data_IF_853634427858
#
_entry.id   IF_853634427858
#
_cell.length_a   1.000
_cell.length_b   1.000
_cell.length_c   1.000
_cell.angle_alpha   90.00
_cell.angle_beta   90.00
_cell.angle_gamma   90.00
#
_symmetry.space_group_name_H-M   'P 1'
#
loop_
_entity.id
_entity.type
_entity.pdbx_description
1 polymer ?
#
# COMPACT_ATOMS: atom_id res chain seq x y z
N UNK A 1 -5.13 36.47 -4.32
CA UNK A 1 -3.37 36.24 -4.41
C UNK A 1 -3.32 35.17 -3.86
N UNK A 2 -3.71 34.01 -3.83
CA UNK A 2 -3.72 32.54 -3.25
C UNK A 2 -2.56 31.85 -3.99
N UNK A 3 -3.06 31.90 -5.17
CA UNK A 3 -3.03 30.61 -6.43
C UNK A 3 -1.39 30.81 -6.51
N UNK A 4 -1.21 31.91 -6.84
CA UNK A 4 0.30 32.08 -7.56
C UNK A 4 1.55 30.97 -6.63
N UNK A 5 1.44 31.82 -5.04
CA UNK A 5 2.37 31.04 -4.05
C UNK A 5 2.12 29.13 -4.64
N UNK A 6 1.03 28.40 -4.65
CA UNK A 6 1.27 27.16 -4.15
C UNK A 6 1.80 26.28 -5.70
N UNK A 7 1.83 27.53 -6.63
CA UNK A 7 2.60 27.40 -8.19
C UNK A 7 3.77 27.31 -8.24
N UNK A 8 4.36 28.22 -7.46
CA UNK A 8 5.37 28.33 -7.03
C UNK A 8 6.24 26.84 -6.40
N UNK A 9 6.06 26.77 -5.34
CA UNK A 9 6.33 25.65 -4.31
C UNK A 9 6.59 24.47 -5.23
N UNK A 10 5.29 24.34 -6.25
CA UNK A 10 5.22 22.89 -7.28
C UNK A 10 6.89 23.24 -7.95
N UNK A 11 6.44 24.06 -8.61
CA UNK A 11 7.31 24.52 -9.17
C UNK A 11 9.19 24.43 -9.08
N UNK A 12 9.01 24.57 -7.38
CA UNK A 12 11.07 24.50 -6.99
C UNK A 12 10.51 22.99 -6.45
N UNK A 13 9.63 22.48 -6.44
CA UNK A 13 10.14 21.01 -5.80
C UNK A 13 10.38 20.14 -6.93
N UNK A 14 9.88 20.17 -8.29
CA UNK A 14 10.28 19.43 -9.90
C UNK A 14 11.78 19.87 -10.20
N UNK A 15 12.23 21.48 -9.98
CA UNK A 15 13.69 22.15 -10.32
C UNK A 15 14.62 21.18 -9.37
N UNK A 16 14.34 21.09 -8.17
CA UNK A 16 15.16 20.29 -7.05
C UNK A 16 14.82 18.71 -7.54
N UNK A 17 14.46 18.30 -8.15
CA UNK A 17 14.25 16.82 -8.50
C UNK A 17 15.33 16.97 -10.11
N UNK A 18 15.74 17.92 -10.81
CA UNK A 18 16.15 17.81 -12.08
C UNK A 18 17.91 17.83 -11.70
N UNK A 19 18.04 18.82 -11.15
CA UNK A 19 19.44 18.93 -10.68
C UNK A 19 20.24 18.76 -9.96
N UNK A 20 19.96 17.56 -9.06
CA UNK A 20 21.04 16.73 -8.65
C UNK A 20 21.23 15.05 -9.22
N UNK A 21 20.81 15.18 -10.34
CA UNK A 21 21.35 14.23 -11.43
C UNK A 21 22.78 13.98 -12.17
N UNK A 22 23.68 14.68 -11.64
CA UNK A 22 24.77 14.72 -12.46
C UNK A 22 25.89 14.23 -11.27
N UNK A 23 25.73 13.50 -9.65
CA UNK A 23 26.65 13.08 -9.03
C UNK A 23 25.92 11.90 -8.63
N UNK A 24 26.83 10.99 -8.22
CA UNK A 24 26.26 9.40 -8.04
C UNK A 24 25.52 9.44 -6.84
N UNK A 25 24.09 9.10 -6.74
CA UNK A 25 23.11 9.20 -5.56
C UNK A 25 23.53 7.81 -4.31
N UNK A 26 23.44 9.09 -3.06
CA UNK A 26 23.98 8.30 -2.11
C UNK A 26 22.53 7.77 -1.33
N UNK A 27 22.41 6.66 -1.03
CA UNK A 27 20.90 5.80 -0.42
C UNK A 27 21.69 5.11 1.00
N UNK A 28 20.43 5.30 1.91
CA UNK A 28 20.31 4.31 2.93
C UNK A 28 19.78 3.88 2.84
N UNK A 29 19.67 2.39 3.59
CA UNK A 29 18.97 1.06 3.79
C UNK A 29 18.73 1.05 5.21
N UNK A 30 17.38 1.18 5.73
CA UNK A 30 17.38 0.96 7.25
C UNK A 30 16.58 -0.39 7.69
N UNK A 31 17.23 -1.31 8.06
CA UNK A 31 16.29 -2.40 7.99
C UNK A 31 16.40 -3.48 8.77
N UNK A 32 15.43 -4.05 9.49
CA UNK A 32 15.58 -4.60 10.88
C UNK A 32 16.06 -6.18 10.59
N UNK A 33 17.19 -6.51 10.27
CA UNK A 33 17.63 -7.38 9.78
C UNK A 33 18.01 -8.34 11.34
N UNK A 34 18.11 -7.73 12.65
CA UNK A 34 17.96 -8.68 13.40
C UNK A 34 19.58 -9.46 14.09
N UNK A 35 20.48 -9.15 13.52
CA UNK A 35 21.72 -9.54 13.31
C UNK A 35 22.39 -9.90 14.78
N UNK A 36 21.90 -8.89 15.96
CA UNK A 36 22.54 -9.40 17.34
C UNK A 36 20.94 -9.93 18.11
N UNK A 37 19.84 -10.13 17.15
CA UNK A 37 18.87 -10.58 17.90
C UNK A 37 18.81 -12.15 18.22
N UNK A 38 17.89 -12.43 19.25
CA UNK A 38 17.67 -13.55 19.71
C UNK A 38 16.65 -14.31 18.73
N UNK A 39 17.59 -15.57 17.86
CA UNK A 39 16.61 -16.20 16.50
C UNK A 39 15.17 -17.26 16.61
N UNK A 40 14.10 -16.38 17.93
CA UNK A 40 13.09 -17.55 18.25
C UNK A 40 12.21 -16.69 17.68
N UNK A 41 11.23 -17.54 17.41
CA UNK A 41 9.74 -17.06 16.95
C UNK A 41 9.65 -15.97 16.66
N UNK A 42 9.05 -14.18 16.14
CA UNK A 42 8.48 -13.68 15.35
C UNK A 42 9.74 -13.07 14.90
N UNK A 43 10.74 -13.25 15.87
CA UNK A 43 11.79 -12.01 14.91
C UNK A 43 12.28 -13.39 13.87
N UNK A 44 12.50 -14.25 13.39
CA UNK A 44 12.85 -15.00 12.41
C UNK A 44 12.06 -14.36 11.19
N UNK A 45 10.89 -14.60 11.26
CA UNK A 45 9.50 -13.98 10.39
C UNK A 45 10.35 -12.42 9.58
N UNK A 46 10.81 -11.51 10.61
CA UNK A 46 10.43 -10.32 10.48
C UNK A 46 12.10 -9.99 9.63
N UNK A 47 13.02 -10.74 10.40
CA UNK A 47 14.50 -10.63 9.73
C UNK A 47 14.94 -10.99 8.98
N UNK A 48 13.47 -12.33 8.02
CA UNK A 48 13.28 -13.00 6.54
C UNK A 48 13.00 -11.85 5.65
N UNK A 49 11.52 -11.26 6.36
CA UNK A 49 10.96 -9.95 5.42
C UNK A 49 12.32 -9.10 5.13
N UNK A 50 12.87 -8.98 6.13
CA UNK A 50 14.09 -7.90 6.03
C UNK A 50 14.76 -7.81 4.65
N UNK A 51 15.35 -9.44 5.15
CA UNK A 51 16.11 -10.11 3.72
C UNK A 51 15.91 -9.87 2.84
N UNK A 52 14.80 -10.41 2.26
CA UNK A 52 14.47 -10.62 1.47
C UNK A 52 13.63 -9.33 0.32
N UNK A 53 13.75 -8.28 1.10
CA UNK A 53 13.04 -6.69 0.55
C UNK A 53 14.70 -6.23 0.33
N UNK A 54 15.54 -6.75 0.87
CA UNK A 54 16.83 -6.14 0.64
C UNK A 54 17.80 -7.07 -0.78
N UNK A 55 17.09 -7.76 -0.49
CA UNK A 55 18.12 -8.96 -2.12
C UNK A 55 16.67 -8.54 -2.84
N UNK A 56 15.55 -7.90 -2.96
CA UNK A 56 14.80 -7.65 -4.33
C UNK A 56 15.23 -5.80 -4.30
N UNK A 57 15.74 -5.34 -3.28
CA UNK A 57 16.06 -3.55 -3.74
C UNK A 57 17.32 -3.89 -4.27
N UNK A 58 18.37 -4.48 -3.84
CA UNK A 58 19.78 -5.00 -4.44
C UNK A 58 19.78 -5.24 -5.99
N UNK A 59 18.87 -6.07 -6.44
CA UNK A 59 18.58 -6.81 -7.37
C UNK A 59 18.17 -5.36 -8.81
N UNK A 60 17.58 -4.59 -8.39
CA UNK A 60 16.58 -3.39 -9.23
C UNK A 60 17.86 -2.56 -9.32
N UNK A 61 18.94 -2.01 -7.75
CA UNK A 61 19.90 -1.45 -8.33
C UNK A 61 20.71 -1.81 -9.36
N UNK A 62 20.93 -3.09 -9.26
CA UNK A 62 22.59 -3.87 -10.00
C UNK A 62 21.93 -3.84 -11.66
N UNK A 63 20.39 -3.72 -11.88
CA UNK A 63 19.44 -3.94 -13.25
C UNK A 63 19.95 -2.14 -13.54
N UNK A 64 19.48 -1.27 -12.78
CA UNK A 64 19.58 -0.23 -13.14
C UNK A 64 21.27 0.33 -13.33
N UNK A 65 22.54 -0.15 -12.47
CA UNK A 65 23.66 0.28 -12.66
C UNK A 65 24.37 0.20 -14.26
N UNK A 66 23.48 -0.95 -14.74
CA UNK A 66 23.93 -0.35 -16.22
C UNK A 66 23.18 1.03 -17.17
N UNK A 67 22.65 1.16 -16.78
CA UNK A 67 22.76 2.97 -16.60
C UNK A 67 23.10 3.98 -16.45
N UNK A 68 23.55 5.26 -16.87
CA UNK A 68 24.95 5.44 -16.35
C UNK A 68 24.88 6.57 -15.04
N UNK A 69 24.30 6.20 -14.23
CA UNK A 69 23.67 6.32 -12.88
C UNK A 69 24.20 5.50 -11.77
N UNK A 70 25.49 5.48 -11.38
CA UNK A 70 25.82 5.03 -9.75
C UNK A 70 25.45 5.18 -8.67
N UNK A 71 24.26 4.35 -7.66
CA UNK A 71 23.49 4.60 -6.68
C UNK A 71 24.87 4.11 -5.65
N UNK A 72 25.23 4.54 -5.12
CA UNK A 72 26.05 3.95 -3.56
C UNK A 72 25.30 3.70 -2.64
N UNK A 73 25.16 2.58 -2.28
CA UNK A 73 24.01 2.41 -1.17
C UNK A 73 24.71 1.70 0.05
N UNK A 74 24.60 2.24 1.64
CA UNK A 74 24.74 2.26 2.80
C UNK A 74 23.43 1.42 3.29
N UNK A 75 23.91 -0.07 3.97
CA UNK A 75 22.69 -0.56 4.43
C UNK A 75 23.01 -0.98 6.15
N UNK A 76 22.31 -0.36 6.73
CA UNK A 76 22.32 -0.13 8.65
C UNK A 76 21.19 -1.68 9.27
N UNK A 77 21.62 -2.23 10.25
CA UNK A 77 20.86 -2.65 11.12
C UNK A 77 19.94 -1.80 11.51
N UNK A 78 18.11 -2.36 11.91
CA UNK A 78 17.36 -1.55 12.75
C UNK A 78 17.07 -1.87 13.88
N UNK A 79 17.01 -1.72 14.91
CA UNK A 79 16.96 -2.40 16.33
C UNK A 79 15.68 -1.96 16.72
N UNK A 80 14.20 -3.39 16.56
CA UNK A 80 13.14 -2.28 16.69
C UNK A 80 12.73 -2.39 18.29
N UNK A 81 13.79 -3.02 19.33
CA UNK A 81 13.37 -2.81 20.73
C UNK A 81 14.02 -1.55 21.07
N UNK A 82 14.86 -1.22 20.94
CA UNK A 82 15.37 0.43 21.22
C UNK A 82 15.25 1.56 20.52
N UNK A 83 14.70 1.29 19.10
CA UNK A 83 14.85 2.14 18.22
C UNK A 83 15.72 3.02 17.63
N UNK A 84 16.96 2.28 17.55
CA UNK A 84 18.15 2.79 17.50
C UNK A 84 18.92 2.18 15.99
N UNK A 85 19.40 2.66 15.12
CA UNK A 85 20.00 2.23 13.71
C UNK A 85 21.31 1.99 14.34
N UNK A 86 21.97 0.45 13.97
CA UNK A 86 22.86 -0.34 14.41
C UNK A 86 24.02 -0.17 12.93
N UNK A 87 25.24 0.46 13.44
CA UNK A 87 25.96 0.54 12.27
C UNK A 87 27.07 -0.53 12.27
N UNK A 88 27.13 -1.66 11.60
CA UNK A 88 28.00 -2.86 11.69
C UNK A 88 29.48 -2.47 11.33
N UNK A 89 29.57 -1.22 9.74
CA UNK A 89 30.43 -0.86 9.19
C UNK A 89 31.86 -0.21 9.45
N UNK A 90 31.69 -0.02 11.16
CA UNK A 90 32.30 0.89 11.52
C UNK A 90 32.93 -0.05 13.00
N UNK A 91 34.20 -0.07 12.85
CA UNK A 91 35.35 -1.23 13.55
C UNK A 91 35.18 -1.47 14.36
N UNK A 92 36.10 -2.47 14.68
CA UNK A 92 35.93 -4.03 15.42
C UNK A 92 34.06 -3.81 16.50
N UNK A 93 33.44 -2.86 17.03
CA UNK A 93 32.39 -2.88 17.77
C UNK A 93 31.48 -2.25 16.88
N UNK A 94 29.77 -3.01 16.77
CA UNK A 94 28.75 -2.31 16.07
C UNK A 94 28.38 -1.06 16.90
N UNK A 95 28.02 -0.34 16.31
CA UNK A 95 27.91 1.21 16.79
C UNK A 95 26.13 1.71 16.94
N UNK A 96 25.79 2.13 17.60
CA UNK A 96 24.56 2.31 18.22
C UNK A 96 24.28 4.23 18.00
N UNK A 97 23.32 3.89 16.84
CA UNK A 97 23.00 5.82 16.70
C UNK A 97 21.76 5.72 17.02
N UNK A 98 21.35 6.78 17.56
CA UNK A 98 20.21 7.26 18.26
C UNK A 98 19.58 8.05 17.06
N UNK A 99 18.10 8.08 16.26
CA UNK A 99 17.31 8.92 15.02
C UNK A 99 17.99 10.08 14.78
N UNK A 100 18.27 10.84 15.53
CA UNK A 100 19.12 12.04 15.59
C UNK A 100 20.20 11.76 14.96
N UNK A 101 21.28 11.77 15.80
CA UNK A 101 22.57 11.04 15.52
C UNK A 101 22.88 10.73 14.16
N UNK A 102 22.05 9.42 13.79
CA UNK A 102 21.65 8.75 12.22
C UNK A 102 21.36 9.57 11.31
N UNK A 103 21.03 10.43 11.30
CA UNK A 103 20.13 11.25 10.54
C UNK A 103 20.85 12.83 10.20
N UNK A 104 21.63 13.33 11.05
CA UNK A 104 22.71 13.86 10.98
C UNK A 104 24.20 13.63 10.44
N UNK A 105 24.38 12.19 10.69
CA UNK A 105 25.44 11.53 9.82
C UNK A 105 25.13 11.28 8.22
N UNK A 106 23.70 11.15 7.91
CA UNK A 106 23.18 10.79 6.67
C UNK A 106 23.43 12.42 6.15
N UNK A 107 22.96 13.16 6.59
CA UNK A 107 23.14 14.67 5.77
C UNK A 107 24.34 14.91 5.70
N UNK A 108 25.10 15.09 6.47
CA UNK A 108 26.95 14.86 6.37
C UNK A 108 27.34 14.20 5.09
N UNK A 109 26.65 13.17 4.73
CA UNK A 109 27.08 11.93 3.62
C UNK A 109 26.12 12.68 2.21
N UNK A 110 25.79 13.52 2.67
CA UNK A 110 24.76 13.88 1.29
C UNK A 110 23.63 12.53 0.58
N UNK A 111 23.40 11.95 1.60
CA UNK A 111 22.41 10.67 1.79
C UNK A 111 20.61 11.10 1.04
N UNK A 112 20.48 11.01 0.01
CA UNK A 112 19.16 11.82 -0.67
C UNK A 112 17.40 10.92 -0.21
N UNK A 113 18.13 9.18 -0.09
CA UNK A 113 16.89 8.60 0.53
C UNK A 113 17.37 7.67 1.64
N UNK A 114 16.90 7.87 2.83
CA UNK A 114 17.07 7.11 3.93
C UNK A 114 15.42 5.86 3.65
N UNK A 115 15.73 4.51 3.28
CA UNK A 115 14.44 3.28 3.42
C UNK A 115 14.82 2.69 4.28
N UNK A 116 13.41 2.51 4.52
CA UNK A 116 12.60 2.09 5.89
C UNK A 116 12.64 3.12 7.12
N UNK A 117 12.59 2.96 8.69
CA UNK A 117 12.27 1.21 9.10
C UNK A 117 10.99 0.70 8.67
N UNK A 118 10.47 -0.15 8.78
CA UNK A 118 9.49 -0.77 7.97
C UNK A 118 7.79 -0.24 9.45
N UNK A 119 8.56 -0.02 10.55
CA UNK A 119 7.10 0.73 11.66
C UNK A 119 7.30 1.97 10.86
N UNK A 120 5.85 2.28 10.93
CA UNK A 120 5.31 3.52 10.95
C UNK A 120 6.14 4.55 12.19
N UNK A 121 5.98 4.27 13.41
CA UNK A 121 6.58 5.28 14.45
C UNK A 121 8.20 5.37 14.19
N UNK A 122 8.79 4.35 13.59
CA UNK A 122 10.31 4.26 13.70
C UNK A 122 10.76 5.44 12.32
N UNK A 123 9.91 5.03 11.25
CA UNK A 123 9.97 6.18 10.28
C UNK A 123 9.41 7.48 11.05
N UNK A 124 8.65 7.88 11.59
CA UNK A 124 8.28 9.13 11.59
C UNK A 124 9.31 9.28 13.24
N UNK A 125 9.83 8.38 13.85
CA UNK A 125 11.36 8.81 14.53
C UNK A 125 12.49 9.97 13.59
N UNK A 126 12.65 8.87 12.70
CA UNK A 126 13.72 9.25 11.56
C UNK A 126 13.40 10.31 10.88
N UNK A 127 12.25 10.75 10.24
CA UNK A 127 11.68 12.16 9.69
C UNK A 127 12.18 13.19 10.29
N UNK A 128 11.67 13.20 11.73
CA UNK A 128 11.28 14.45 12.59
C UNK A 128 13.49 15.03 13.00
N UNK A 129 14.10 14.29 12.12
CA UNK A 129 15.80 14.77 12.02
C UNK A 129 16.10 14.48 10.85
N UNK A 130 15.26 14.69 9.80
CA UNK A 130 15.58 14.74 8.19
C UNK A 130 15.95 16.19 8.29
N UNK A 131 16.92 16.49 7.82
CA UNK A 131 16.98 17.41 6.83
C UNK A 131 16.23 17.53 5.68
N UNK A 132 16.20 19.09 5.03
CA UNK A 132 15.64 19.33 3.58
C UNK A 132 15.94 18.30 2.20
N UNK A 133 16.68 18.04 2.45
CA UNK A 133 17.99 17.11 1.02
C UNK A 133 17.66 15.82 1.22
N UNK A 134 17.13 15.05 2.80
CA UNK A 134 16.74 14.08 2.60
C UNK A 134 15.73 13.07 3.42
N UNK A 135 15.20 12.49 2.24
CA UNK A 135 13.91 11.99 2.31
C UNK A 135 14.02 10.45 3.48
N UNK A 136 12.88 10.01 4.27
CA UNK A 136 12.46 8.90 5.02
C UNK A 136 12.08 8.22 3.86
N UNK A 137 11.75 7.35 3.78
CA UNK A 137 10.43 6.36 3.00
C UNK A 137 10.36 4.97 3.71
N UNK A 138 9.09 5.28 4.03
CA UNK A 138 8.42 4.20 4.70
C UNK A 138 7.83 3.17 3.31
N UNK A 139 8.62 1.50 3.06
CA UNK A 139 8.19 0.77 1.86
C UNK A 139 6.82 0.37 2.31
N UNK A 140 6.39 0.04 3.53
CA UNK A 140 5.58 -1.17 4.24
C UNK A 140 4.87 -0.95 4.75
N UNK A 141 4.39 0.19 5.90
CA UNK A 141 3.89 0.60 6.57
C UNK A 141 2.40 0.94 6.00
N UNK A 142 1.12 0.71 6.31
CA UNK A 142 0.43 1.50 5.94
C UNK A 142 -0.44 2.73 6.81
N UNK A 143 0.39 2.73 8.01
CA UNK A 143 -0.03 3.48 8.99
C UNK A 143 0.77 5.07 9.13
N UNK A 144 1.31 5.35 8.28
CA UNK A 144 2.24 6.29 7.72
C UNK A 144 1.39 7.14 7.88
N UNK A 145 1.74 8.45 8.83
CA UNK A 145 0.92 9.85 8.52
C UNK A 145 2.01 11.12 8.68
N UNK A 146 1.62 11.60 7.07
CA UNK A 146 3.22 12.02 6.21
C UNK A 146 2.28 13.45 6.70
N UNK A 147 1.36 13.88 7.62
CA UNK A 147 1.36 15.91 8.10
C UNK A 147 2.26 16.16 8.83
N UNK A 148 2.47 17.33 8.73
CA UNK A 148 3.69 17.60 9.49
C UNK A 148 4.87 17.24 9.22
N UNK A 149 5.42 16.38 8.26
CA UNK A 149 6.66 15.66 7.83
C UNK A 149 7.17 15.26 6.59
N UNK A 150 7.38 16.54 5.56
CA UNK A 150 7.62 17.11 4.56
C UNK A 150 9.15 15.90 3.85
N UNK A 151 9.81 15.53 4.89
CA UNK A 151 10.49 14.52 4.30
C UNK A 151 10.07 13.01 4.64
N UNK A 152 9.19 12.90 5.38
CA UNK A 152 8.58 11.85 4.91
C UNK A 152 7.63 10.94 3.51
N UNK A 153 8.05 10.26 3.24
CA UNK A 153 7.57 9.38 1.95
C UNK A 153 7.05 7.95 2.20
N UNK A 154 5.63 8.25 2.67
CA UNK A 154 4.81 6.61 2.61
C UNK A 154 4.54 5.94 1.12
N UNK A 155 5.00 4.98 0.99
CA UNK A 155 5.42 4.09 -0.15
C UNK A 155 4.02 3.06 -0.22
N UNK A 156 3.58 3.05 0.96
CA UNK A 156 2.68 2.02 0.96
C UNK A 156 1.02 3.00 0.94
N UNK A 157 0.00 2.58 0.29
CA UNK A 157 -1.00 3.28 0.54
C UNK A 157 -1.51 2.89 1.73
N UNK A 158 -2.32 3.75 2.26
CA UNK A 158 -2.79 3.60 3.57
C UNK A 158 -3.95 2.39 3.49
N UNK A 159 -4.33 2.03 4.61
CA UNK A 159 -5.26 0.81 4.64
C UNK A 159 -6.84 1.06 4.36
N UNK A 160 -7.01 1.95 4.56
CA UNK A 160 -8.77 2.77 4.62
C UNK A 160 -8.51 3.18 2.82
N UNK A 161 -7.59 3.51 2.19
CA UNK A 161 -7.85 3.56 1.00
C UNK A 161 -9.02 2.59 0.03
N UNK A 162 -8.51 1.70 0.23
CA UNK A 162 -9.34 0.62 -0.93
C UNK A 162 -10.94 0.79 -0.55
N UNK A 163 -10.84 1.22 0.74
CA UNK A 163 -12.49 1.62 0.72
C UNK A 163 -12.83 2.84 0.34
N UNK A 164 -11.82 3.77 0.51
CA UNK A 164 -12.48 5.62 -0.10
C UNK A 164 -12.89 5.12 -1.76
N UNK A 165 -11.68 4.44 -2.58
CA UNK A 165 -11.96 4.10 -4.22
C UNK A 165 -12.93 3.64 -4.28
N UNK A 166 -13.41 2.26 -3.17
CA UNK A 166 -14.45 1.92 -3.77
C UNK A 166 -15.70 2.37 -3.31
N UNK A 167 -15.52 3.75 -2.63
CA UNK A 167 -16.80 4.14 -2.87
C UNK A 167 -17.21 5.55 -3.91
N UNK A 168 -15.70 5.75 -4.18
CA UNK A 168 -16.00 6.65 -5.26
C UNK A 168 -16.41 5.90 -6.41
N UNK A 169 -16.01 4.71 -6.76
CA UNK A 169 -16.54 3.51 -7.85
C UNK A 169 -18.09 3.75 -7.76
N UNK A 170 -18.46 3.21 -6.68
CA UNK A 170 -19.78 2.98 -6.13
C UNK A 170 -20.64 4.18 -6.74
N UNK A 171 -20.38 5.53 -5.83
CA UNK A 171 -21.02 6.53 -6.52
C UNK A 171 -21.37 6.78 -8.16
N UNK A 172 -20.19 6.64 -8.44
CA UNK A 172 -20.24 6.54 -10.20
C UNK A 172 -21.09 5.36 -10.87
N UNK A 173 -20.90 4.14 -10.37
CA UNK A 173 -21.79 3.34 -10.84
C UNK A 173 -23.54 3.60 -10.38
N UNK A 174 -23.83 4.24 -9.21
CA UNK A 174 -25.12 4.93 -8.49
C UNK A 174 -25.69 5.77 -9.35
N UNK A 175 -24.54 6.27 -9.92
CA UNK A 175 -25.31 7.56 -11.34
C UNK A 175 -25.25 6.71 -12.40
N UNK A 176 -24.69 5.60 -13.32
CA UNK A 176 -25.01 4.82 -14.29
C UNK A 176 -26.31 3.74 -14.00
N UNK A 177 -26.79 3.64 -12.20
CA UNK A 177 -27.44 2.69 -12.38
C UNK A 177 -28.25 2.94 -11.52
N UNK A 178 -29.28 4.27 -11.38
CA UNK A 178 -30.05 4.60 -10.55
C UNK A 178 -31.29 4.14 -9.90
N UNK A 179 -31.36 2.81 -10.48
CA UNK A 179 -32.38 2.13 -9.75
C UNK A 179 -31.47 0.93 -8.91
N UNK A 180 -29.99 0.92 -8.80
CA UNK A 180 -29.56 0.04 -8.06
C UNK A 180 -29.60 0.60 -6.47
N UNK A 181 -29.70 -0.27 -5.78
CA UNK A 181 -29.11 -0.11 -4.18
C UNK A 181 -27.29 -0.26 -3.59
N UNK A 182 -27.07 0.44 -2.90
CA UNK A 182 -26.14 -0.10 -1.90
C UNK A 182 -26.21 -0.03 -0.98
N UNK A 183 -25.79 -1.73 -0.10
CA UNK A 183 -25.72 -1.90 1.36
C UNK A 183 -24.19 -1.93 1.46
N UNK A 184 -24.30 -1.36 3.06
CA UNK A 184 -22.88 -1.26 3.14
C UNK A 184 -23.11 -2.31 5.03
N UNK A 185 -22.21 -2.99 5.15
CA UNK A 185 -22.11 -3.66 6.19
C UNK A 185 -21.37 -3.41 7.52
N UNK A 186 -22.20 -3.42 8.52
CA UNK A 186 -21.70 -2.73 9.76
C UNK A 186 -21.49 -4.04 11.01
N UNK A 187 -20.37 -3.92 11.31
CA UNK A 187 -19.77 -5.10 11.44
C UNK A 187 -19.55 -4.63 13.43
N UNK A 188 -20.16 -3.41 13.67
CA UNK A 188 -19.72 -3.02 14.80
C UNK A 188 -18.64 -2.85 15.75
N UNK A 189 -17.39 -3.11 15.41
CA UNK A 189 -16.04 -2.75 16.13
C UNK A 189 -15.01 -1.41 15.30
N UNK A 190 -14.42 -1.13 15.56
CA UNK A 190 -13.83 0.13 15.50
C UNK A 190 -12.82 0.04 14.53
N UNK A 191 -12.74 -0.88 13.61
CA UNK A 191 -11.67 -1.09 12.69
C UNK A 191 -13.01 -0.60 11.34
N UNK A 192 -14.32 -1.77 11.54
CA UNK A 192 -15.08 -1.55 10.58
C UNK A 192 -15.60 -0.14 10.36
N UNK A 193 -15.83 0.60 11.34
CA UNK A 193 -16.35 1.85 11.46
C UNK A 193 -15.66 3.00 10.63
N UNK A 194 -14.12 2.51 10.92
CA UNK A 194 -12.81 3.83 10.16
C UNK A 194 -13.19 3.44 8.58
N UNK A 195 -12.99 1.70 8.17
CA UNK A 195 -13.28 1.49 6.95
C UNK A 195 -14.58 2.17 6.16
N UNK A 196 -15.72 2.00 6.67
CA UNK A 196 -16.95 2.44 6.64
C UNK A 196 -16.94 3.83 6.42
N UNK A 197 -16.45 4.80 7.52
CA UNK A 197 -16.24 6.16 7.14
C UNK A 197 -15.31 6.37 5.66
N UNK A 198 -14.29 5.80 5.37
CA UNK A 198 -13.18 6.24 4.07
C UNK A 198 -14.45 5.35 3.15
N UNK A 199 -15.26 4.91 3.04
CA UNK A 199 -15.98 4.41 1.93
C UNK A 199 -17.04 5.69 1.75
N UNK A 200 -17.42 6.22 2.80
CA UNK A 200 -18.61 6.87 2.55
C UNK A 200 -18.20 8.46 2.20
N UNK A 201 -16.93 8.42 2.38
CA UNK A 201 -16.39 10.07 2.34
C UNK A 201 -15.72 9.66 0.70
N UNK A 202 -15.31 8.74 0.21
CA UNK A 202 -15.13 8.36 -0.65
C UNK A 202 -16.17 8.47 -1.63
N UNK A 203 -17.36 8.32 -1.26
CA UNK A 203 -18.74 8.47 -2.10
C UNK A 203 -19.46 9.34 -1.96
N UNK A 204 -19.27 10.30 -1.26
CA UNK A 204 -19.37 11.90 -1.17
C UNK A 204 -19.01 12.30 -2.06
N UNK A 205 -17.13 12.37 -2.23
CA UNK A 205 -15.93 12.98 -2.69
C UNK A 205 -16.38 12.82 -4.24
N UNK A 206 -17.12 11.70 -4.64
CA UNK A 206 -17.42 11.29 -6.71
C UNK A 206 -18.88 12.15 -6.74
N UNK A 207 -19.23 13.06 -5.01
CA UNK A 207 -20.72 13.31 -5.31
C UNK A 207 -22.07 12.83 -5.25
N UNK A 208 -22.03 11.40 -4.89
CA UNK A 208 -22.78 10.43 -4.60
C UNK A 208 -23.94 10.82 -2.89
N UNK A 209 -25.00 10.89 -3.45
CA UNK A 209 -25.54 11.22 -1.77
C UNK A 209 -25.19 9.76 -1.00
N UNK A 210 -24.74 10.43 0.04
CA UNK A 210 -24.60 9.35 1.26
C UNK A 210 -25.68 8.79 1.83
N UNK A 211 -27.05 9.54 1.84
CA UNK A 211 -28.07 9.18 2.78
C UNK A 211 -28.81 7.77 1.42
N UNK A 212 -28.34 7.78 0.78
CA UNK A 212 -28.87 6.91 0.09
C UNK A 212 -28.38 5.49 0.16
N UNK A 213 -27.53 5.46 1.12
CA UNK A 213 -26.71 4.08 1.33
C UNK A 213 -26.76 3.73 2.58
N UNK A 214 -27.89 2.28 2.81
CA UNK A 214 -28.25 1.46 3.72
C UNK A 214 -27.25 0.53 4.18
N UNK A 215 -27.31 0.80 5.95
CA UNK A 215 -26.10 0.20 6.65
C UNK A 215 -27.28 -0.75 7.21
N UNK A 216 -26.36 -2.50 7.16
CA UNK A 216 -26.71 -3.65 7.64
C UNK A 216 -26.17 -4.31 8.67
N UNK A 217 -26.86 -4.94 9.77
CA UNK A 217 -25.69 -5.27 10.76
C UNK A 217 -25.27 -6.39 10.18
N UNK A 218 -23.69 -6.92 9.60
CA UNK A 218 -23.14 -7.61 8.87
C UNK A 218 -22.48 -8.71 9.69
N UNK A 219 -22.76 -8.60 11.60
CA UNK A 219 -22.03 -9.57 12.35
C UNK A 219 -22.75 -10.57 11.80
N UNK A 220 -21.93 -11.65 12.32
CA UNK A 220 -22.93 -13.30 12.05
C UNK A 220 -23.36 -13.78 12.64
N UNK A 221 -24.56 -13.88 12.25
CA UNK A 221 -26.35 -14.32 12.66
C UNK A 221 -26.79 -15.27 11.66
N UNK A 222 -27.44 -16.27 12.60
CA UNK A 222 -28.85 -17.33 11.55
C UNK A 222 -29.15 -16.77 10.69
N UNK A 223 -29.38 -15.67 10.63
CA UNK A 223 -30.61 -14.65 9.80
C UNK A 223 -29.65 -13.73 8.89
N UNK A 224 -28.29 -13.75 8.76
CA UNK A 224 -28.05 -13.34 7.92
C UNK A 224 -27.63 -13.08 6.25
N UNK A 225 -27.72 -14.94 6.15
CA UNK A 225 -27.59 -15.32 4.98
C UNK A 225 -29.14 -14.97 4.23
N UNK A 226 -29.89 -15.13 4.92
CA UNK A 226 -31.68 -15.14 4.65
C UNK A 226 -31.81 -13.99 4.64
N UNK A 227 -31.22 -13.02 5.13
CA UNK A 227 -31.55 -11.33 4.70
C UNK A 227 -31.09 -10.84 3.78
N UNK A 228 -29.81 -11.08 2.86
CA UNK A 228 -28.88 -10.95 2.02
C UNK A 228 -29.87 -11.81 0.95
N UNK A 229 -30.06 -12.91 0.87
CA UNK A 229 -30.83 -13.83 0.03
C UNK A 229 -32.22 -13.54 -0.57
N UNK A 230 -33.19 -12.97 0.13
CA UNK A 230 -34.63 -12.21 0.30
C UNK A 230 -34.68 -12.41 -1.03
N UNK A 231 -35.97 -11.94 -1.37
CA UNK A 231 -36.98 -12.18 -2.73
C UNK A 231 -36.69 -10.74 -3.11
N UNK A 232 -36.39 -9.69 -2.87
CA UNK A 232 -36.32 -8.26 -3.20
C UNK A 232 -34.85 -8.27 -4.25
N UNK A 233 -35.72 -8.18 -5.71
CA UNK A 233 -35.04 -8.34 -7.22
C UNK A 233 -34.37 -6.57 -7.30
N UNK A 234 -34.20 -5.87 -6.99
CA UNK A 234 -33.66 -4.80 -6.41
C UNK A 234 -31.93 -5.04 -6.89
N UNK A 235 -31.57 -4.45 -8.07
CA UNK A 235 -29.83 -4.42 -7.98
C UNK A 235 -29.40 -4.30 -7.09
N UNK A 236 -28.31 -4.64 -6.50
CA UNK A 236 -27.87 -4.31 -5.33
C UNK A 236 -26.13 -4.60 -5.13
N UNK A 237 -25.47 -4.07 -4.67
CA UNK A 237 -24.13 -3.73 -4.11
C UNK A 237 -24.31 -3.74 -3.07
N UNK A 238 -23.70 -4.72 -2.60
CA UNK A 238 -23.09 -5.76 -1.27
C UNK A 238 -22.13 -5.04 -0.74
N UNK A 239 -21.86 -4.42 0.35
CA UNK A 239 -20.35 -4.04 0.55
C UNK A 239 -19.60 -4.34 1.76
N UNK A 240 -18.67 -5.35 1.91
CA UNK A 240 -17.93 -5.57 2.76
C UNK A 240 -16.51 -4.97 3.33
N UNK A 241 -16.39 -4.04 3.74
CA UNK A 241 -14.68 -3.47 3.80
C UNK A 241 -14.09 -4.26 5.08
N UNK A 242 -13.99 -5.62 5.42
CA UNK A 242 -13.54 -5.67 6.53
C UNK A 242 -13.30 -7.40 6.13
N UNK A 243 -12.22 -7.78 7.03
CA UNK A 243 -11.49 -9.50 6.60
C UNK A 243 -12.32 -10.52 7.76
N UNK A 244 -13.24 -10.20 7.83
CA UNK A 244 -14.20 -11.02 9.19
C UNK A 244 -14.79 -11.88 7.95
N UNK A 245 -13.83 -13.15 8.02
CA UNK A 245 -14.22 -14.23 6.91
C UNK A 245 -15.66 -14.75 7.35
N UNK A 246 -16.42 -14.98 8.36
CA UNK A 246 -17.53 -14.98 8.73
C UNK A 246 -18.41 -14.59 8.36
N UNK A 247 -18.64 -13.47 9.05
CA UNK A 247 -19.25 -12.40 7.69
C UNK A 247 -19.86 -12.21 6.52
N UNK A 248 -18.29 -12.14 5.76
CA UNK A 248 -18.60 -12.60 4.16
C UNK A 248 -18.52 -14.08 3.77
N UNK A 249 -18.20 -15.33 4.24
CA UNK A 249 -19.08 -16.79 4.29
C UNK A 249 -20.75 -16.31 4.00
N UNK A 250 -21.05 -15.70 5.57
CA UNK A 250 -22.56 -16.02 5.93
C UNK A 250 -23.52 -14.81 4.08
N UNK A 251 -22.64 -13.44 4.25
CA UNK A 251 -23.17 -12.64 3.13
C UNK A 251 -23.03 -13.42 1.27
N UNK A 252 -22.11 -13.94 0.94
CA UNK A 252 -21.63 -14.68 0.23
C UNK A 252 -22.74 -16.09 -0.37
N UNK A 253 -23.34 -16.70 0.99
CA UNK A 253 -23.79 -17.76 0.99
C UNK A 253 -25.11 -17.14 0.46
N UNK A 254 -25.96 -16.24 1.46
CA UNK A 254 -27.01 -15.18 0.83
C UNK A 254 -27.36 -15.09 -0.60
N UNK A 255 -26.43 -14.28 -0.58
CA UNK A 255 -26.05 -13.92 -2.28
C UNK A 255 -26.47 -15.23 -3.40
N UNK A 256 -25.76 -16.17 -3.31
CA UNK A 256 -26.26 -17.48 -4.09
C UNK A 256 -27.71 -17.56 -4.10
N UNK A 257 -28.53 -17.02 -3.50
CA UNK A 257 -30.03 -17.38 -3.64
C UNK A 257 -30.17 -16.18 -4.94
N UNK A 258 -29.82 -14.95 -5.00
CA UNK A 258 -30.61 -13.89 -5.47
C UNK A 258 -29.81 -14.27 -7.59
N UNK A 259 -30.64 -13.40 -7.96
CA UNK A 259 -29.70 -13.61 -10.09
C UNK A 259 -28.35 -12.93 -9.72
N UNK A 260 -27.23 -13.46 -10.39
CA UNK A 260 -26.07 -12.79 -10.00
C UNK A 260 -26.38 -11.55 -11.02
N UNK A 261 -27.39 -11.37 -11.90
CA UNK A 261 -27.55 -9.93 -12.61
C UNK A 261 -27.89 -8.96 -12.02
N UNK A 262 -28.34 -8.66 -10.60
CA UNK A 262 -28.71 -8.37 -9.82
C UNK A 262 -28.29 -8.18 -8.43
N UNK A 263 -26.92 -8.83 -8.18
CA UNK A 263 -26.14 -8.78 -7.14
C UNK A 263 -24.81 -8.56 -7.45
N UNK A 264 -23.94 -8.10 -7.09
CA UNK A 264 -22.39 -7.84 -6.83
C UNK A 264 -22.09 -7.43 -5.32
N UNK A 265 -21.26 -8.21 -4.94
CA UNK A 265 -20.23 -8.25 -4.07
C UNK A 265 -19.00 -7.65 -3.76
N UNK A 266 -18.82 -6.39 -3.33
CA UNK A 266 -17.84 -5.35 -3.42
C UNK A 266 -17.13 -5.22 -1.74
N UNK A 267 -15.84 -5.34 -2.17
CA UNK A 267 -15.09 -5.76 -0.82
C UNK A 267 -13.63 -5.32 -1.20
N UNK A 268 -12.59 -5.84 0.12
CA UNK A 268 -11.46 -5.15 -0.01
C UNK A 268 -10.59 -6.42 -0.36
N UNK A 269 -9.23 -6.22 -0.40
CA UNK A 269 -7.94 -7.22 -0.78
C UNK A 269 -8.09 -8.20 0.40
N UNK A 270 -8.54 -8.05 2.00
CA UNK A 270 -8.16 -8.55 2.86
C UNK A 270 -8.75 -9.66 2.86
N UNK A 271 -10.01 -9.47 2.21
CA UNK A 271 -11.37 -10.55 2.49
C UNK A 271 -11.33 -11.75 1.13
N UNK A 272 -10.94 -11.10 0.02
CA UNK A 272 -10.42 -11.51 -1.29
C UNK A 272 -9.38 -12.61 -0.85
N UNK A 273 -8.35 -12.05 -0.58
CA UNK A 273 -7.16 -12.82 -0.16
C UNK A 273 -7.31 -13.72 1.08
N UNK A 274 -7.93 -13.85 1.78
CA UNK A 274 -7.98 -14.39 2.86
C UNK A 274 -7.61 -15.67 2.80
N UNK A 275 -6.91 -16.69 3.19
CA UNK A 275 -7.25 -18.02 2.89
C UNK A 275 -8.11 -19.17 3.78
N UNK A 276 -8.56 -18.15 4.93
CA UNK A 276 -9.84 -19.04 5.69
C UNK A 276 -11.25 -18.90 4.97
N UNK A 277 -11.28 -17.88 3.68
CA UNK A 277 -12.59 -17.93 2.81
C UNK A 277 -12.73 -19.10 1.87
N UNK A 278 -13.57 -20.21 1.62
CA UNK A 278 -14.12 -20.68 0.89
C UNK A 278 -13.96 -19.69 -0.45
N UNK A 279 -12.76 -20.78 -1.59
CA UNK A 279 -13.03 -20.29 -2.77
C UNK A 279 -14.19 -20.43 -3.80
N UNK A 280 -14.95 -21.91 -3.15
CA UNK A 280 -15.88 -21.61 -3.74
C UNK A 280 -17.25 -20.79 -3.80
N UNK A 281 -17.27 -19.96 -2.36
CA UNK A 281 -18.04 -19.19 -2.25
C UNK A 281 -17.63 -17.57 -2.97
N UNK A 282 -16.59 -17.30 -3.25
CA UNK A 282 -16.15 -15.99 -3.89
C UNK A 282 -16.53 -16.69 -5.49
N UNK A 283 -16.38 -17.95 -5.89
CA UNK A 283 -16.32 -18.03 -7.46
C UNK A 283 -17.76 -18.06 -8.76
N UNK A 284 -18.77 -17.94 -7.26
CA UNK A 284 -20.27 -18.16 -7.90
C UNK A 284 -20.92 -16.92 -7.94
N UNK A 285 -20.05 -15.57 -7.77
CA UNK A 285 -20.73 -14.09 -8.01
C UNK A 285 -20.24 -13.07 -8.59
N UNK A 286 -20.54 -12.33 -9.31
CA UNK A 286 -20.01 -11.05 -9.48
C UNK A 286 -19.23 -10.58 -7.85
N UNK A 287 -17.65 -9.78 -8.28
CA UNK A 287 -17.27 -10.21 -7.01
C UNK A 287 -16.07 -8.45 -8.06
N UNK A 288 -16.36 -7.45 -7.08
CA UNK A 288 -15.54 -6.21 -7.15
C UNK A 288 -15.05 -6.34 -5.97
N UNK A 289 -13.37 -5.63 -6.20
CA UNK A 289 -12.80 -5.17 -4.89
C UNK A 289 -11.29 -4.57 -5.39
N UNK A 290 -10.93 -3.63 -4.45
CA UNK A 290 -9.51 -2.87 -4.35
C UNK A 290 -8.68 -3.51 -3.78
N UNK A 291 -7.14 -3.67 -4.25
CA UNK A 291 -6.30 -3.78 -3.36
C UNK A 291 -5.09 -3.25 -3.98
N UNK A 292 -4.17 -2.69 -2.99
CA UNK A 292 -2.37 -2.23 -2.81
C UNK A 292 -2.22 -3.09 -4.18
N UNK A 293 -1.68 -3.92 -4.11
CA UNK A 293 -0.46 -4.97 -4.46
C UNK A 293 -1.19 -5.37 -6.04
N UNK A 294 -0.74 -5.82 -7.04
CA UNK A 294 -1.01 -5.83 -8.47
C UNK A 294 -1.18 -7.54 -8.16
N UNK A 295 -2.44 -8.16 -8.82
CA UNK A 295 -2.18 -9.40 -9.30
C UNK A 295 -1.29 -9.95 -10.04
N UNK A 296 -1.33 -8.94 -11.08
CA UNK A 296 -0.49 -9.87 -12.15
C UNK A 296 1.06 -9.30 -12.26
N UNK A 297 1.95 -10.29 -12.25
CA UNK A 297 3.35 -10.07 -12.46
C UNK A 297 3.85 -9.78 -13.57
N UNK A 298 4.22 -8.93 -14.10
CA UNK A 298 5.37 -9.00 -15.56
C UNK A 298 6.31 -9.94 -15.32
N UNK A 299 6.43 -10.86 -15.94
CA UNK A 299 7.36 -12.13 -15.83
C UNK A 299 8.96 -11.44 -16.34
N UNK A 300 9.71 -11.01 -15.38
CA UNK A 300 11.19 -10.38 -15.41
C UNK A 300 12.11 -11.39 -15.60
N UNK A 301 11.92 -12.20 -16.01
CA UNK A 301 13.27 -13.76 -16.02
C UNK A 301 14.01 -13.35 -15.66
N UNK A 302 14.85 -12.64 -16.24
CA UNK A 302 16.32 -11.88 -15.29
C UNK A 302 16.37 -11.63 -14.12
N UNK A 303 15.21 -10.91 -13.54
CA UNK A 303 15.38 -10.62 -12.08
C UNK A 303 14.95 -11.47 -11.39
N UNK A 304 13.75 -12.33 -11.81
CA UNK A 304 13.48 -13.56 -10.80
C UNK A 304 14.61 -14.42 -10.55
N UNK A 305 15.44 -14.50 -11.63
CA UNK A 305 17.01 -15.31 -11.54
C UNK A 305 17.71 -14.80 -10.44
N UNK A 306 17.81 -13.17 -10.58
CA UNK A 306 18.74 -12.46 -9.72
C UNK A 306 18.17 -12.85 -8.46
N UNK A 307 16.96 -12.35 -8.16
CA UNK A 307 16.12 -13.11 -6.39
C UNK A 307 16.29 -14.10 -6.09
N UNK A 308 16.04 -15.06 -7.29
CA UNK A 308 16.54 -16.75 -6.57
C UNK A 308 18.12 -16.97 -6.54
N UNK A 309 19.07 -16.28 -6.98
CA UNK A 309 20.15 -16.65 -6.88
C UNK A 309 20.73 -16.61 -5.30
N UNK A 310 19.97 -15.13 -4.50
CA UNK A 310 19.83 -14.68 -3.71
C UNK A 310 18.86 -15.53 -2.49
N UNK A 311 17.87 -15.75 -2.50
CA UNK A 311 16.86 -16.37 -1.66
C UNK A 311 16.30 -17.28 -1.92
N UNK A 312 16.72 -18.62 -3.07
CA UNK A 312 15.98 -19.71 -3.55
C UNK A 312 14.91 -19.84 -3.99
N UNK A 313 14.11 -18.68 -3.24
CA UNK A 313 12.89 -18.54 -4.20
C UNK A 313 12.60 -16.92 -4.78
N UNK A 314 11.71 -17.00 -6.01
CA UNK A 314 11.46 -15.50 -6.76
C UNK A 314 10.34 -15.14 -5.89
N UNK A 315 9.76 -15.95 -5.92
CA UNK A 315 8.33 -15.61 -4.99
C UNK A 315 7.88 -14.93 -4.11
N UNK A 316 8.90 -14.47 -3.25
CA UNK A 316 8.86 -13.28 -2.08
C UNK A 316 8.33 -12.28 -2.25
N UNK A 317 6.69 -12.02 -1.93
CA UNK A 317 6.36 -10.73 -2.00
C UNK A 317 6.96 -9.19 -1.43
N UNK A 318 7.62 -9.59 -0.25
CA UNK A 318 9.16 -8.57 0.18
C UNK A 318 9.76 -8.15 -0.80
N UNK A 319 10.73 -9.39 -1.81
CA UNK A 319 12.03 -9.37 -2.13
C UNK A 319 11.31 -8.39 -3.85
N UNK A 320 9.96 -8.70 -4.00
CA UNK A 320 9.00 -7.55 -5.40
C UNK A 320 8.76 -6.46 -4.82
N UNK A 321 8.61 -6.48 -3.72
CA UNK A 321 8.48 -4.89 -2.94
C UNK A 321 9.45 -4.20 -2.97
N UNK A 322 11.03 -4.78 -2.41
CA UNK A 322 12.12 -4.18 -2.47
C UNK A 322 12.31 -3.95 -3.46
N UNK A 323 12.00 -4.26 -4.74
CA UNK A 323 12.11 -4.06 -6.33
C UNK A 323 11.65 -3.17 -6.96
N UNK A 324 10.96 -3.03 -6.53
CA UNK A 324 9.64 -1.90 -6.91
C UNK A 324 9.94 -1.23 -6.35
N UNK A 325 10.54 -0.51 -5.02
CA UNK A 325 10.64 0.67 -4.50
C UNK A 325 11.99 0.96 -5.26
N UNK A 326 13.18 0.47 -4.82
CA UNK A 326 14.28 1.31 -5.43
C UNK A 326 14.46 1.35 -6.86
N UNK A 327 13.18 0.95 -8.15
CA UNK A 327 12.64 1.03 -8.85
C UNK A 327 12.28 2.18 -9.13
N UNK A 328 10.78 2.47 -7.99
CA UNK A 328 10.30 3.85 -8.34
C UNK A 328 11.34 5.09 -8.02
N UNK A 329 12.57 4.70 -6.70
CA UNK A 329 13.23 5.98 -6.24
C UNK A 329 14.26 6.28 -7.25
N UNK A 330 14.26 5.61 -8.32
CA UNK A 330 15.08 5.70 -9.64
C UNK A 330 14.91 6.07 -11.05
N UNK A 331 13.18 6.66 -10.55
CA UNK A 331 12.96 6.81 -12.27
C UNK A 331 12.32 8.40 -11.89
N UNK A 332 12.64 9.32 -12.93
CA UNK A 332 12.50 10.78 -12.88
C UNK A 332 11.15 11.46 -12.96
N UNK A 333 10.50 10.18 -13.40
CA UNK A 333 9.07 10.69 -12.91
C UNK A 333 8.71 10.49 -12.05
N UNK A 334 8.29 11.30 -11.07
CA UNK A 334 7.83 11.59 -9.77
C UNK A 334 6.02 11.54 -9.42
N UNK A 335 5.49 11.26 -10.44
CA UNK A 335 4.10 11.80 -10.62
C UNK A 335 3.02 10.05 -10.58
N UNK A 336 3.98 9.21 -11.70
CA UNK A 336 3.52 7.39 -11.43
C UNK A 336 4.80 6.82 -12.13
N UNK A 337 4.73 5.76 -11.42
CA UNK A 337 5.14 4.65 -11.73
C UNK A 337 4.58 3.05 -11.27
N UNK A 338 4.59 2.68 -12.31
CA UNK A 338 3.68 1.29 -12.22
C UNK A 338 4.58 -0.34 -11.40
N UNK A 339 4.93 -0.71 -10.86
CA UNK A 339 5.84 -1.63 -10.28
C UNK A 339 5.11 -2.96 -11.19
N UNK A 340 5.80 -4.06 -10.54
CA UNK A 340 5.99 -5.33 -10.65
C UNK A 340 4.40 -5.61 -9.70
N UNK A 341 4.82 -5.61 -8.77
CA UNK A 341 4.16 -6.12 -7.18
C UNK A 341 2.96 -4.77 -7.31
N UNK A 342 3.41 -3.23 -6.93
CA UNK A 342 2.81 -2.51 -6.72
C UNK A 342 3.29 -1.13 -7.26
N UNK A 343 1.77 -0.50 -7.73
CA UNK A 343 1.80 0.95 -8.60
C UNK A 343 2.06 1.69 -7.51
N UNK A 344 2.76 3.03 -8.00
CA UNK A 344 2.99 4.51 -7.12
C UNK A 344 1.98 5.46 -8.03
N UNK A 345 1.77 5.96 -7.32
CA UNK A 345 0.63 7.52 -7.55
C UNK A 345 0.78 8.40 -5.93
N UNK A 346 1.90 9.50 -6.69
CA UNK A 346 1.81 10.37 -5.12
C UNK A 346 0.66 11.30 -5.21
N UNK A 347 0.40 12.15 -3.65
CA UNK A 347 -0.15 13.11 -3.41
C UNK A 347 0.96 13.48 -2.41
N UNK A 348 0.15 15.14 -2.01
CA UNK A 348 1.38 15.27 -0.91
C UNK A 348 0.12 15.64 -0.04
N UNK A 349 0.37 16.03 1.35
CA UNK A 349 -0.13 16.58 2.93
C UNK A 349 0.24 17.64 2.29
N UNK A 350 -1.02 18.86 3.56
CA UNK A 350 -0.57 20.23 2.91
C UNK A 350 0.64 20.91 3.71
N UNK A 351 1.44 20.27 4.16
CA UNK A 351 2.35 20.03 4.72
C UNK A 351 4.00 19.41 4.23
N UNK A 352 3.44 19.03 2.70
CA UNK A 352 4.87 18.96 2.17
C UNK A 352 4.77 17.03 2.36
N UNK A 353 4.52 16.49 3.27
CA UNK A 353 4.55 15.29 2.87
C UNK A 353 4.48 14.06 2.11
N UNK A 354 5.01 13.20 1.64
CA UNK A 354 4.13 12.38 0.32
C UNK A 354 3.73 10.78 0.71
N UNK A 355 2.56 11.11 0.07
CA UNK A 355 1.93 9.22 0.30
C UNK A 355 1.35 8.59 -1.28
N UNK A 356 1.53 7.84 -0.95
CA UNK A 356 0.73 6.86 -2.39
C UNK A 356 -0.74 6.14 -2.67
N UNK A 357 -1.34 6.69 -3.72
CA UNK A 357 -2.86 6.33 -3.71
C UNK A 357 -2.91 6.13 -4.61
N UNK A 358 -2.12 4.63 -5.13
CA UNK A 358 -2.46 3.89 -6.21
C UNK A 358 -3.19 2.93 -5.30
N UNK A 359 -4.23 2.63 -6.40
CA UNK A 359 -4.82 1.32 -5.48
C UNK A 359 -5.62 0.62 -7.40
N UNK A 360 -5.42 -0.65 -7.09
CA UNK A 360 -6.43 -1.16 -8.28
C UNK A 360 -7.52 -1.63 -8.18
N UNK A 361 -8.00 -1.84 -9.23
CA UNK A 361 -9.72 -2.17 -9.14
C UNK A 361 -9.82 -3.35 -9.81
N UNK A 362 -10.43 -4.74 -9.28
CA UNK A 362 -10.52 -5.66 -10.24
C UNK A 362 -12.39 -6.43 -10.06
N UNK A 363 -12.49 -6.55 -10.88
CA UNK A 363 -13.60 -7.23 -11.28
C UNK A 363 -13.71 -9.03 -11.39
N UNK A 364 -14.38 -10.06 -10.45
CA UNK A 364 -14.17 -11.30 -10.81
C UNK A 364 -16.00 -11.15 -11.96
N UNK A 365 -15.70 -12.37 -12.85
CA UNK A 365 -17.28 -12.42 -13.17
C UNK A 365 -16.87 -14.15 -13.22
N UNK A 366 -18.00 -14.58 -13.21
CA UNK A 366 -18.43 -16.40 -13.25
C UNK A 366 -17.87 -16.64 -14.20
N UNK A 367 -17.03 -17.64 -14.68
CA UNK A 367 -17.05 -18.22 -16.24
C UNK A 367 -16.05 -17.01 -17.30
N UNK A 368 -16.16 -15.86 -16.75
CA UNK A 368 -14.73 -15.01 -17.47
C UNK A 368 -13.59 -14.80 -16.81
N UNK A 369 -13.94 -15.23 -14.78
CA UNK A 369 -12.27 -14.69 -14.49
C UNK A 369 -12.23 -13.30 -13.94
N UNK A 370 -10.62 -12.88 -13.63
CA UNK A 370 -10.75 -11.63 -12.64
C UNK A 370 -10.15 -10.78 -13.88
N UNK A 371 -11.06 -10.00 -14.02
CA UNK A 371 -10.37 -8.25 -14.85
C UNK A 371 -10.25 -7.25 -14.22
N UNK A 372 -8.86 -6.43 -14.65
CA UNK A 372 -8.85 -4.99 -14.32
C UNK A 372 -10.01 -4.14 -14.51
N UNK A 373 -10.55 -3.23 -13.41
CA UNK A 373 -11.07 -1.92 -13.83
C UNK A 373 -10.42 -1.18 -14.39
N UNK A 374 -10.78 -0.54 -14.93
CA UNK A 374 -10.31 1.38 -15.23
C UNK A 374 -10.61 1.63 -13.73
N UNK A 375 -9.19 2.56 -13.37
CA UNK A 375 -9.26 3.08 -12.20
C UNK A 375 -10.15 4.36 -12.62
N UNK A 376 -11.23 4.86 -11.61
CA UNK A 376 -11.77 6.15 -11.65
C UNK A 376 -10.82 7.39 -11.40
N UNK A 377 -10.66 8.02 -12.53
CA UNK A 377 -10.00 9.04 -12.76
C UNK A 377 -10.37 9.91 -11.21
N UNK A 378 -9.02 10.35 -10.64
CA UNK A 378 -9.71 10.66 -9.28
C UNK A 378 -9.08 12.68 -9.91
N UNK A 379 -10.04 13.04 -10.39
CA UNK A 379 -10.30 14.32 -10.48
C UNK A 379 -10.45 15.30 -9.33
#
# INVERSE_FOLDING_TARGET
>A
MGIKKHLLAAAFSVLAFAASAQSGARWALVLPFGLEADTTGSGIARNTMALEFYAGFRAALDSTSKSSWPITLDVYDFDEATGMVVDHQAAALPRYLSPSDFMQQQADRDVRYVVGPFRAVDSDALAKHAKSTTYVVNPVSRDVVTDQRPQLIAAAPTRFLEAEVLGRLAAKDAVAKPRSRTVLFDLGDAASAQHRRAFVRGYAAAGGDTLAIQTWDGRPSANLAARVGGDDLVPTRFVLLDDKVLSAARILQGLRQRPASQTEFWTVSSTVNSPSLDAFLLLRQPIIWAQTDRLEFAAYSEVEAQISAVLGDSKSRWAWLGYDTALMLSVNDPDRYTGTRRSYRWSFSPDGGQFNTAVELYRYEPGQGVNPLPFPVLN
#
